data_IF_956079945942
#
_entry.id   IF_956079945942
#
_cell.length_a   1.000
_cell.length_b   1.000
_cell.length_c   1.000
_cell.angle_alpha   90.00
_cell.angle_beta   90.00
_cell.angle_gamma   90.00
#
_symmetry.space_group_name_H-M   'P 1'
#
loop_
_entity.id
_entity.type
_entity.pdbx_description
1 polymer ?
#
# COMPACT_ATOMS: atom_id res chain seq x y z
N UNK A 1 9.15 -8.91 20.47
CA UNK A 1 9.64 -7.44 20.07
C UNK A 1 8.40 -6.51 19.52
N UNK A 2 7.07 -7.20 18.75
CA UNK A 2 5.91 -5.76 18.84
C UNK A 2 5.19 -5.78 20.51
N UNK A 3 4.73 -6.36 21.32
CA UNK A 3 4.89 -5.96 22.50
C UNK A 3 5.29 -5.32 23.21
N UNK A 4 7.42 -5.65 23.13
CA UNK A 4 8.14 -4.88 24.21
C UNK A 4 8.27 -3.64 23.49
N UNK A 5 8.09 -3.30 21.88
CA UNK A 5 7.92 -1.91 21.60
C UNK A 5 6.67 -1.13 22.28
N UNK A 6 5.59 -1.81 21.91
CA UNK A 6 4.27 -1.29 22.41
C UNK A 6 4.37 -0.88 24.28
N UNK A 7 5.04 -2.14 24.83
CA UNK A 7 4.99 -1.76 26.34
C UNK A 7 6.05 -0.64 26.22
N UNK A 8 6.97 -0.08 25.56
CA UNK A 8 8.06 0.90 26.08
C UNK A 8 7.42 2.34 25.36
N UNK A 9 7.13 2.22 24.43
CA UNK A 9 6.52 3.08 23.75
C UNK A 9 5.24 3.67 24.56
N UNK A 10 4.34 2.94 25.53
CA UNK A 10 3.51 3.63 26.55
C UNK A 10 4.23 4.08 28.04
N UNK A 11 5.28 4.50 27.67
CA UNK A 11 6.24 4.44 28.76
C UNK A 11 7.11 5.54 28.73
N UNK A 12 7.80 5.70 27.65
CA UNK A 12 8.61 6.82 27.14
C UNK A 12 8.47 7.18 25.53
N UNK A 13 9.05 8.41 25.54
CA UNK A 13 8.82 8.91 24.11
C UNK A 13 9.19 8.06 23.01
N UNK A 14 8.53 7.72 21.85
CA UNK A 14 9.11 6.80 20.73
C UNK A 14 10.32 6.89 19.99
N UNK A 15 10.85 8.28 19.59
CA UNK A 15 12.19 8.51 19.44
C UNK A 15 13.51 8.22 20.32
N UNK A 16 12.88 8.10 21.58
CA UNK A 16 14.29 8.11 22.68
C UNK A 16 14.45 6.17 23.01
N UNK A 17 13.32 5.62 22.01
CA UNK A 17 13.22 3.92 22.14
C UNK A 17 14.24 3.62 21.47
N UNK A 18 15.69 3.17 21.49
CA UNK A 18 16.46 2.16 20.57
C UNK A 18 16.16 0.70 20.40
N UNK A 19 16.56 0.80 19.36
CA UNK A 19 16.45 -1.08 19.05
C UNK A 19 17.12 -2.38 19.40
N UNK A 20 18.14 -1.50 20.45
CA UNK A 20 18.77 -2.17 21.80
C UNK A 20 17.49 -2.38 23.27
N UNK A 21 16.65 -1.66 23.29
CA UNK A 21 15.93 -1.19 24.69
C UNK A 21 14.60 -2.11 23.76
N UNK A 22 14.47 -2.37 22.42
CA UNK A 22 13.25 -3.31 22.51
C UNK A 22 13.76 -4.89 22.30
N UNK A 23 15.04 -5.11 21.59
CA UNK A 23 15.58 -6.31 22.07
C UNK A 23 15.61 -6.64 23.18
N UNK A 24 16.50 -5.98 24.17
CA UNK A 24 16.02 -6.19 25.57
C UNK A 24 14.90 -6.25 26.69
N UNK A 25 14.30 -5.72 26.21
CA UNK A 25 12.41 -5.95 26.36
C UNK A 25 12.19 -7.33 26.10
N UNK A 26 12.45 -7.95 24.86
CA UNK A 26 11.95 -8.47 24.01
C UNK A 26 12.48 -9.87 24.75
N UNK A 27 13.78 -9.99 25.50
CA UNK A 27 14.73 -11.26 25.99
C UNK A 27 15.43 -11.60 24.66
N UNK A 28 15.36 -10.41 23.72
CA UNK A 28 16.30 -11.35 22.31
C UNK A 28 17.51 -10.53 22.58
N UNK A 29 18.63 -11.45 21.37
CA UNK A 29 19.56 -10.28 21.22
C UNK A 29 19.81 -9.58 19.71
N UNK A 30 20.61 -8.83 19.97
CA UNK A 30 20.65 -7.40 18.54
C UNK A 30 20.66 -8.17 17.09
N UNK A 31 21.26 -9.39 17.29
CA UNK A 31 21.21 -10.32 15.85
C UNK A 31 19.79 -11.02 14.97
N UNK A 32 19.36 -11.40 16.54
CA UNK A 32 17.81 -12.07 16.28
C UNK A 32 16.98 -10.97 15.49
N UNK A 33 17.35 -9.48 16.49
CA UNK A 33 16.25 -8.32 15.85
C UNK A 33 16.58 -8.15 14.53
N UNK A 34 17.36 -8.19 14.33
CA UNK A 34 17.92 -7.57 12.69
C UNK A 34 17.38 -8.77 12.28
N UNK A 35 17.42 -10.12 11.87
CA UNK A 35 17.03 -11.06 11.45
C UNK A 35 15.23 -11.28 10.96
N UNK A 36 14.82 -10.38 12.09
CA UNK A 36 13.29 -10.09 12.49
C UNK A 36 13.01 -8.91 11.50
N UNK A 37 13.79 -7.77 11.74
CA UNK A 37 13.21 -6.38 11.61
C UNK A 37 14.30 -5.64 11.16
N UNK A 38 14.23 -4.81 10.22
CA UNK A 38 15.58 -3.86 9.97
C UNK A 38 15.52 -2.65 10.83
N UNK A 39 14.16 -2.32 11.56
CA UNK A 39 14.22 -1.10 12.28
C UNK A 39 12.87 -0.90 13.14
N UNK A 40 12.77 -0.31 13.55
CA UNK A 40 12.10 -0.29 15.24
C UNK A 40 10.44 0.36 14.17
N UNK A 41 10.47 1.44 13.09
CA UNK A 41 9.52 1.04 11.93
C UNK A 41 8.92 0.41 11.67
N UNK A 42 10.01 -0.89 11.36
CA UNK A 42 9.04 -2.09 11.17
C UNK A 42 8.63 -3.58 11.67
N UNK A 43 9.18 -2.97 13.12
CA UNK A 43 7.97 -3.68 14.44
C UNK A 43 6.99 -2.60 14.36
N UNK A 44 6.69 -1.90 14.20
CA UNK A 44 5.26 -0.59 14.24
C UNK A 44 4.54 -1.09 12.95
N UNK A 45 4.89 -1.35 11.94
CA UNK A 45 4.05 -2.44 10.79
C UNK A 45 3.73 -3.68 10.88
N UNK A 46 4.30 -4.08 11.46
CA UNK A 46 4.13 -5.90 11.95
C UNK A 46 2.90 -5.56 13.29
N UNK A 47 3.03 -4.72 14.10
CA UNK A 47 1.82 -4.64 15.02
C UNK A 47 0.37 -4.20 14.29
N UNK A 48 1.09 -3.00 13.18
CA UNK A 48 -0.58 -2.78 12.23
C UNK A 48 -1.10 -4.06 11.57
N UNK A 49 0.33 -4.70 10.91
CA UNK A 49 -0.46 -6.02 10.18
C UNK A 49 -1.11 -6.90 11.10
N UNK A 50 -0.66 -6.88 12.48
CA UNK A 50 -1.08 -7.90 13.70
C UNK A 50 -2.76 -7.22 13.46
N UNK A 51 -2.95 -5.94 13.80
CA UNK A 51 -4.32 -5.40 14.20
C UNK A 51 -5.07 -5.48 12.90
N UNK A 52 -4.72 -5.00 11.83
CA UNK A 52 -5.47 -5.28 10.72
C UNK A 52 -5.82 -7.33 10.01
N UNK A 53 -4.76 -7.79 10.63
CA UNK A 53 -5.47 -9.11 10.43
C UNK A 53 -6.37 -9.77 12.00
N UNK A 54 -6.45 -8.95 13.00
CA UNK A 54 -7.42 -9.17 13.83
C UNK A 54 -8.72 -8.77 13.12
N UNK A 55 -8.48 -8.02 13.01
CA UNK A 55 -9.76 -7.28 11.92
C UNK A 55 -10.23 -8.07 10.76
N UNK A 56 -9.84 -8.79 10.23
CA UNK A 56 -9.85 -9.61 9.40
C UNK A 56 -10.19 -10.64 9.76
N UNK A 57 -9.57 -11.26 10.44
CA UNK A 57 -10.45 -13.00 11.23
C UNK A 57 -12.08 -12.80 11.54
N UNK A 58 -12.40 -11.82 11.81
CA UNK A 58 -13.70 -11.51 11.90
C UNK A 58 -14.81 -11.51 11.04
N UNK A 59 -15.99 -12.18 10.97
CA UNK A 59 -17.24 -12.25 10.14
C UNK A 59 -17.80 -11.19 10.28
N UNK A 60 -17.52 -10.52 9.56
CA UNK A 60 -18.70 -9.09 9.10
C UNK A 60 -19.80 -9.51 8.29
N UNK A 61 -20.09 -10.89 7.99
CA UNK A 61 -21.41 -11.01 7.52
C UNK A 61 -22.54 -11.07 7.69
N UNK A 62 -23.05 -10.61 8.60
CA UNK A 62 -23.71 -10.24 9.63
C UNK A 62 -24.51 -8.86 8.77
N UNK A 63 -23.27 -7.80 8.52
CA UNK A 63 -23.16 -6.41 8.16
C UNK A 63 -23.72 -6.32 6.32
N UNK A 64 -23.72 -8.09 5.53
CA UNK A 64 -23.78 -7.79 4.60
C UNK A 64 -24.79 -7.37 3.52
N UNK A 65 -25.66 -7.29 4.09
CA UNK A 65 -27.19 -6.05 3.34
C UNK A 65 -27.11 -4.86 3.95
N UNK A 66 -26.22 -4.64 4.57
CA UNK A 66 -26.12 -2.72 5.24
C UNK A 66 -25.21 -2.26 4.10
N UNK A 67 -25.78 -1.15 3.76
CA UNK A 67 -25.06 -0.14 3.13
C UNK A 67 -23.60 0.13 3.32
N UNK A 68 -22.47 0.29 2.64
CA UNK A 68 -21.13 0.19 2.46
C UNK A 68 -20.79 0.96 3.29
N UNK A 69 -21.18 1.85 3.70
CA UNK A 69 -20.76 3.14 4.81
C UNK A 69 -20.66 2.30 6.32
N UNK A 70 -22.13 1.87 6.56
CA UNK A 70 -22.15 1.03 7.88
C UNK A 70 -21.21 -0.02 7.78
N UNK A 71 -20.94 -0.77 6.93
CA UNK A 71 -19.96 -1.98 6.82
C UNK A 71 -18.59 -1.14 6.93
N UNK A 72 -17.88 -0.40 6.46
CA UNK A 72 -17.03 0.28 6.48
C UNK A 72 -17.07 0.64 7.78
N UNK A 73 -17.76 1.51 8.68
CA UNK A 73 -17.66 2.27 9.85
C UNK A 73 -17.73 0.52 10.82
N UNK A 74 -18.56 -0.35 10.58
CA UNK A 74 -18.03 -1.44 11.32
C UNK A 74 -16.88 -1.96 11.64
N UNK A 75 -16.34 -2.48 10.22
CA UNK A 75 -14.73 -3.10 10.33
C UNK A 75 -13.66 -1.14 10.92
N UNK A 76 -13.92 -0.39 10.72
CA UNK A 76 -12.88 0.54 11.20
C UNK A 76 -13.03 0.58 12.67
N UNK A 77 -14.07 0.26 13.41
CA UNK A 77 -15.03 0.68 14.64
C UNK A 77 -13.68 -0.60 15.33
N UNK A 78 -14.41 -1.84 14.81
CA UNK A 78 -13.68 -3.03 15.17
C UNK A 78 -12.06 -2.83 15.17
N UNK A 79 -11.44 -2.12 13.92
CA UNK A 79 -9.71 -1.79 14.17
C UNK A 79 -10.12 -0.76 15.51
N UNK A 80 -10.09 0.52 15.70
CA UNK A 80 -10.29 1.24 17.09
C UNK A 80 -10.32 0.09 18.02
N UNK A 81 -11.20 -0.87 18.18
CA UNK A 81 -11.45 -1.47 19.51
C UNK A 81 -10.10 -2.44 19.71
N UNK A 82 -9.65 -3.21 18.54
CA UNK A 82 -8.51 -3.68 18.47
C UNK A 82 -7.28 -2.84 18.90
N UNK A 83 -7.51 -1.25 18.95
CA UNK A 83 -6.10 -0.68 18.98
C UNK A 83 -5.99 -0.50 20.44
N UNK A 84 -7.19 -0.26 21.19
CA UNK A 84 -7.76 -0.06 22.68
C UNK A 84 -6.67 -0.18 23.72
N UNK A 85 -6.07 -1.62 23.66
CA UNK A 85 -5.10 -1.99 24.85
C UNK A 85 -3.67 -1.05 24.50
N UNK A 86 -3.29 -0.86 23.24
CA UNK A 86 -2.54 -0.12 22.88
C UNK A 86 -2.32 1.09 22.56
N UNK A 87 -3.16 2.03 22.82
CA UNK A 87 -3.36 3.22 23.35
C UNK A 87 -2.09 4.49 23.69
N UNK A 88 -1.99 4.26 24.62
CA UNK A 88 -0.96 5.40 25.23
C UNK A 88 0.14 5.19 24.40
N UNK A 89 0.36 4.06 23.85
CA UNK A 89 1.54 3.76 22.96
C UNK A 89 1.27 4.57 21.88
N UNK A 90 0.42 3.94 21.26
CA UNK A 90 -0.03 5.44 19.91
C UNK A 90 -0.34 6.26 19.82
N UNK A 91 -0.50 7.19 21.42
CA UNK A 91 -0.05 8.74 21.18
C UNK A 91 1.17 9.13 21.38
N UNK A 92 2.26 8.21 21.65
CA UNK A 92 3.55 8.73 21.80
C UNK A 92 4.27 8.51 19.98
N UNK A 93 3.37 7.26 19.71
CA UNK A 93 4.02 7.17 18.01
C UNK A 93 3.45 8.42 17.65
N UNK A 94 2.05 9.62 17.63
CA UNK A 94 1.15 10.17 16.92
C UNK A 94 2.18 11.60 16.93
N UNK A 95 2.71 11.80 18.22
CA UNK A 95 3.54 13.29 18.45
C UNK A 95 4.84 12.87 18.05
N UNK A 96 5.61 11.51 17.62
CA UNK A 96 6.71 11.61 16.81
C UNK A 96 6.37 11.86 15.14
N UNK A 97 5.61 11.12 15.00
CA UNK A 97 5.23 11.68 13.95
C UNK A 97 4.89 12.97 13.22
N UNK A 98 4.06 13.56 13.98
CA UNK A 98 3.84 15.15 13.56
C UNK A 98 5.31 15.83 13.32
N UNK A 99 6.65 15.30 14.00
CA UNK A 99 7.87 16.32 14.19
C UNK A 99 8.71 15.43 13.18
N UNK A 100 8.72 14.31 12.72
CA UNK A 100 9.70 13.94 11.49
C UNK A 100 8.38 13.49 10.61
N UNK A 101 8.99 14.45 9.41
CA UNK A 101 8.08 14.16 7.80
C UNK A 101 8.84 12.66 6.99
N UNK A 102 9.46 12.39 7.50
CA UNK A 102 10.32 11.16 6.43
C UNK A 102 9.31 9.74 7.37
N UNK A 103 9.47 9.77 8.71
CA UNK A 103 8.46 8.92 9.31
C UNK A 103 7.21 9.39 9.03
N UNK A 104 6.72 10.31 9.24
CA UNK A 104 5.24 10.29 8.25
C UNK A 104 4.90 9.28 7.15
N UNK A 105 5.63 10.12 6.77
CA UNK A 105 5.41 9.20 4.95
C UNK A 105 5.40 7.92 4.96
N UNK A 106 6.58 7.37 5.62
CA UNK A 106 6.52 5.87 6.02
C UNK A 106 5.40 4.99 6.36
N UNK A 107 4.88 5.85 7.44
CA UNK A 107 3.68 5.30 8.69
C UNK A 107 2.06 5.87 7.46
N UNK A 108 2.28 6.59 6.84
CA UNK A 108 1.08 7.02 5.64
C UNK A 108 1.03 5.71 4.62
N UNK A 109 2.55 5.57 4.24
CA UNK A 109 2.13 4.23 2.97
C UNK A 109 1.47 3.19 3.78
N UNK A 110 1.89 2.84 4.91
CA UNK A 110 1.28 1.47 5.78
C UNK A 110 -0.34 1.74 6.32
N UNK A 111 -0.27 2.98 6.34
CA UNK A 111 -2.03 3.37 6.64
C UNK A 111 -2.69 2.73 5.35
N UNK A 112 -2.14 3.64 4.44
CA UNK A 112 -2.81 3.24 3.16
C UNK A 112 -3.00 2.08 2.49
N UNK A 113 -2.01 1.34 3.15
CA UNK A 113 -2.00 -0.24 2.62
C UNK A 113 -3.04 -0.52 3.53
N UNK A 114 -3.49 -0.71 4.78
CA UNK A 114 -3.60 -0.95 5.67
C UNK A 114 -5.55 -1.07 5.43
N UNK A 115 -5.92 0.73 5.21
CA UNK A 115 -7.23 0.78 4.37
C UNK A 115 -7.69 0.30 3.36
N UNK A 116 -6.70 -0.29 2.77
CA UNK A 116 -6.98 -1.35 1.09
C UNK A 116 -7.78 -2.21 2.24
N UNK A 117 -7.03 -3.44 3.02
CA UNK A 117 -7.55 -3.95 3.32
C UNK A 117 -8.71 -3.85 4.09
N UNK A 118 -8.74 -2.81 5.12
CA UNK A 118 -10.63 -2.52 5.59
C UNK A 118 -11.67 -2.12 4.58
N UNK A 119 -11.31 -1.34 3.02
CA UNK A 119 -12.51 -1.58 2.49
C UNK A 119 -12.80 -2.96 1.56
N UNK A 120 -11.69 -3.71 1.62
CA UNK A 120 -11.85 -5.40 1.43
C UNK A 120 -12.84 -5.86 2.40
N UNK A 121 -12.34 -5.59 3.14
CA UNK A 121 -12.94 -6.36 4.78
C UNK A 121 -14.95 -6.31 4.53
N UNK A 122 -14.98 -4.49 4.43
CA UNK A 122 -16.29 -4.53 4.08
C UNK A 122 -17.37 -3.87 2.58
N UNK A 123 -16.48 -4.86 1.51
CA UNK A 123 -16.87 -5.44 0.02
C UNK A 123 -17.05 -4.13 -0.45
N UNK A 124 -15.79 -3.13 -0.10
CA UNK A 124 -16.16 -2.28 -0.91
C UNK A 124 -14.42 -1.90 -2.10
N UNK A 125 -14.74 -2.23 -3.22
CA UNK A 125 -13.52 -2.33 -4.23
C UNK A 125 -13.06 -0.88 -4.21
N UNK A 126 -11.74 -1.11 -3.69
CA UNK A 126 -10.46 -0.20 -3.80
C UNK A 126 -9.70 -0.08 -5.22
N UNK A 127 -10.12 -1.41 -6.19
CA UNK A 127 -9.31 -1.06 -7.21
C UNK A 127 -9.97 0.37 -8.61
N UNK A 128 -9.14 0.56 -9.24
CA UNK A 128 -9.75 1.76 -10.72
C UNK A 128 -9.29 2.65 -10.76
N UNK A 129 -9.43 3.87 -10.85
CA UNK A 129 -8.81 5.25 -11.36
C UNK A 129 -8.89 6.15 -10.31
N UNK A 130 -9.96 6.03 -9.48
CA UNK A 130 -10.00 6.54 -8.11
C UNK A 130 -9.31 6.21 -6.98
N UNK A 131 -9.22 4.90 -7.01
CA UNK A 131 -8.76 4.09 -5.98
C UNK A 131 -7.64 4.53 -5.15
N UNK A 132 -6.75 5.03 -5.40
CA UNK A 132 -5.30 6.11 -4.89
C UNK A 132 -6.13 7.06 -4.34
N UNK A 133 -7.05 7.91 -4.50
CA UNK A 133 -7.64 8.82 -4.09
C UNK A 133 -8.61 8.47 -2.73
N UNK A 134 -9.46 6.93 -2.65
CA UNK A 134 -10.07 6.63 -1.95
C UNK A 134 -9.17 6.16 -1.23
N UNK A 135 -8.35 5.65 -0.98
CA UNK A 135 -7.03 5.11 0.21
C UNK A 135 -6.45 6.57 0.80
N UNK A 136 -5.94 7.27 0.25
CA UNK A 136 -5.61 8.55 0.94
C UNK A 136 -6.28 8.79 1.74
N UNK A 137 -7.53 8.96 0.49
CA UNK A 137 -8.77 9.83 1.74
C UNK A 137 -9.24 9.01 2.61
N UNK A 138 -9.02 8.11 2.93
CA UNK A 138 -9.38 7.48 4.12
C UNK A 138 -8.64 6.90 5.02
N UNK A 139 -7.29 6.83 4.45
CA UNK A 139 -5.93 6.98 5.50
C UNK A 139 -6.17 8.39 6.32
N UNK A 140 -6.41 10.00 5.48
CA UNK A 140 -6.60 10.86 6.51
C UNK A 140 -7.72 11.42 7.08
N UNK A 141 -8.91 10.53 6.89
CA UNK A 141 -10.03 10.57 7.66
C UNK A 141 -9.82 9.82 8.79
N UNK A 142 -9.30 8.58 8.73
CA UNK A 142 -8.76 7.30 10.08
C UNK A 142 -7.76 8.30 10.78
N UNK A 143 -6.49 8.94 10.01
CA UNK A 143 -5.82 10.19 11.07
C UNK A 143 -6.75 11.21 11.71
N UNK A 144 -7.69 11.62 11.61
CA UNK A 144 -8.36 12.67 12.08
C UNK A 144 -9.28 11.89 13.61
N UNK A 145 -10.12 10.76 12.73
CA UNK A 145 -10.53 9.77 14.12
C UNK A 145 -9.38 9.68 14.72
N UNK A 146 -8.46 8.89 14.54
CA UNK A 146 -7.23 8.53 16.12
C UNK A 146 -7.27 10.05 16.39
N UNK A 147 -7.29 10.96 15.94
CA UNK A 147 -7.05 12.20 16.72
C UNK A 147 -7.81 12.33 17.94
N UNK A 148 -9.55 12.16 17.46
CA UNK A 148 -10.24 12.30 18.63
C UNK A 148 -10.46 10.83 19.41
N UNK A 149 -9.95 10.27 18.71
CA UNK A 149 -9.87 8.69 19.78
C UNK A 149 -9.25 9.10 20.67
N UNK A 150 -7.70 9.24 21.05
CA UNK A 150 -6.97 9.59 21.74
C UNK A 150 -7.20 10.45 22.74
N UNK A 151 -7.99 11.34 22.32
CA UNK A 151 -8.79 12.61 23.55
C UNK A 151 -10.14 11.80 24.00
N UNK A 152 -10.89 10.49 23.63
CA UNK A 152 -11.57 9.56 24.25
C UNK A 152 -11.52 8.69 25.44
N UNK A 153 -11.86 9.70 26.53
CA UNK A 153 -12.03 8.36 27.60
C UNK A 153 -13.28 7.94 28.29
N UNK A 154 -13.83 8.30 27.60
CA UNK A 154 -15.38 7.35 27.41
C UNK A 154 -15.11 5.98 27.15
N UNK A 155 -15.58 5.20 27.75
CA UNK A 155 -15.66 3.84 27.83
C UNK A 155 -16.81 2.91 26.66
N UNK A 156 -17.57 4.01 26.57
CA UNK A 156 -18.44 3.44 25.38
C UNK A 156 -17.59 4.32 23.90
N UNK A 157 -16.50 5.14 23.93
CA UNK A 157 -15.96 5.82 22.73
C UNK A 157 -17.09 6.58 21.74
N UNK A 158 -17.79 7.01 22.74
CA UNK A 158 -18.84 7.85 21.92
C UNK A 158 -18.58 8.98 21.26
N UNK A 159 -17.43 9.57 21.22
CA UNK A 159 -17.03 10.97 20.37
C UNK A 159 -16.21 10.81 19.70
N UNK A 160 -15.60 9.33 19.83
CA UNK A 160 -14.97 8.41 18.57
C UNK A 160 -15.66 8.12 17.57
N UNK A 161 -16.54 7.72 17.80
CA UNK A 161 -17.96 7.07 17.17
C UNK A 161 -18.62 7.67 16.21
N UNK A 162 -19.07 9.12 16.89
CA UNK A 162 -19.78 10.06 16.11
C UNK A 162 -18.41 10.75 14.90
N UNK A 163 -17.15 11.11 15.23
CA UNK A 163 -16.42 11.38 14.69
C UNK A 163 -15.83 10.51 13.54
N UNK A 164 -15.77 8.77 13.39
CA UNK A 164 -16.49 8.09 12.67
C UNK A 164 -17.48 8.03 11.42
N UNK A 165 -18.57 8.37 12.26
CA UNK A 165 -19.65 8.23 11.35
C UNK A 165 -19.68 9.46 10.69
N UNK A 166 -19.16 10.58 11.17
CA UNK A 166 -19.16 11.89 10.41
C UNK A 166 -18.52 12.00 9.28
N UNK A 167 -16.85 11.14 9.42
CA UNK A 167 -15.96 11.01 8.45
C UNK A 167 -16.18 10.35 7.41
N UNK A 168 -16.80 9.08 7.56
CA UNK A 168 -17.43 8.49 6.77
C UNK A 168 -18.26 8.96 5.66
N UNK A 169 -19.46 9.50 6.35
CA UNK A 169 -20.29 10.41 5.83
C UNK A 169 -19.94 11.82 5.14
N UNK A 170 -19.11 12.21 5.28
CA UNK A 170 -18.53 13.21 4.27
C UNK A 170 -17.77 13.09 3.65
N UNK A 171 -17.11 11.75 3.28
CA UNK A 171 -16.51 10.69 2.36
C UNK A 171 -17.63 10.41 0.86
N UNK A 172 -18.82 9.83 1.62
CA UNK A 172 -20.04 9.58 0.13
C UNK A 172 -20.13 10.85 -0.63
N UNK A 173 -20.40 11.57 0.47
CA UNK A 173 -20.79 13.02 -0.21
C UNK A 173 -19.43 13.38 -1.38
N UNK A 174 -18.02 13.25 -0.92
CA UNK A 174 -17.17 13.96 -2.01
C UNK A 174 -17.41 12.76 -2.99
N UNK A 175 -17.17 11.40 -2.71
CA UNK A 175 -16.95 10.37 -3.41
C UNK A 175 -18.35 10.41 -4.73
N UNK A 176 -19.63 10.53 -4.48
CA UNK A 176 -20.46 10.86 -5.01
C UNK A 176 -20.69 12.18 -6.04
N UNK A 177 -20.08 13.12 -5.49
CA UNK A 177 -19.88 14.29 -6.30
C UNK A 177 -18.63 14.51 -7.15
N UNK A 178 -17.97 13.18 -7.14
CA UNK A 178 -16.24 13.15 -8.09
C UNK A 178 -17.08 12.38 -8.85
N UNK A 179 -17.49 11.00 -8.90
CA UNK A 179 -17.85 10.41 -9.76
C UNK A 179 -18.84 10.89 -10.67
N UNK A 180 -20.15 12.07 -10.18
CA UNK A 180 -20.37 12.82 -10.94
C UNK A 180 -19.53 13.18 -12.06
N UNK A 181 -18.95 14.31 -11.84
CA UNK A 181 -17.73 14.87 -12.70
C UNK A 181 -16.86 13.98 -13.45
N UNK A 182 -16.64 13.14 -12.72
CA UNK A 182 -15.51 12.27 -13.91
C UNK A 182 -16.57 11.46 -14.80
N UNK A 183 -17.70 11.46 -14.51
CA UNK A 183 -19.41 10.63 -15.89
C UNK A 183 -19.52 11.88 -16.59
N UNK A 184 -19.00 13.38 -16.27
CA UNK A 184 -19.45 14.01 -16.44
C UNK A 184 -18.12 14.98 -17.84
N UNK A 185 -16.87 14.52 -17.18
CA UNK A 185 -16.07 14.59 -17.87
C UNK A 185 -15.30 13.78 -18.71
N UNK A 186 -16.19 11.70 -18.69
CA UNK A 186 -15.90 11.35 -19.72
C UNK A 186 -15.65 11.70 -21.30
N UNK A 187 -16.19 12.25 -21.87
CA UNK A 187 -16.02 12.42 -23.28
C UNK A 187 -14.70 13.35 -23.21
N UNK A 188 -14.46 14.04 -22.48
CA UNK A 188 -13.11 14.79 -22.20
C UNK A 188 -11.96 13.63 -22.16
N UNK A 189 -11.69 12.81 -21.74
CA UNK A 189 -10.94 11.77 -21.71
C UNK A 189 -10.25 11.04 -22.94
N UNK A 190 -11.50 10.90 -23.60
CA UNK A 190 -11.14 10.78 -24.97
C UNK A 190 -10.43 11.54 -25.83
N UNK A 191 -10.41 12.97 -25.87
CA UNK A 191 -9.91 14.03 -25.99
C UNK A 191 -8.41 14.18 -25.55
N UNK A 192 -8.36 14.00 -24.05
CA UNK A 192 -6.95 14.06 -23.85
C UNK A 192 -6.28 12.57 -24.12
N UNK A 193 -6.85 11.47 -24.83
CA UNK A 193 -5.94 10.12 -25.11
C UNK A 193 -5.63 10.52 -26.44
N UNK A 194 -6.37 11.41 -27.30
CA UNK A 194 -5.83 11.91 -28.85
C UNK A 194 -4.82 12.85 -28.72
N UNK A 195 -4.92 13.57 -27.68
CA UNK A 195 -3.59 14.48 -27.56
C UNK A 195 -2.51 14.09 -26.99
N UNK A 196 -2.66 13.06 -25.96
CA UNK A 196 -1.36 12.41 -25.98
C UNK A 196 -1.09 11.47 -26.53
N UNK A 197 -1.50 10.62 -27.02
CA UNK A 197 -1.69 9.68 -28.35
C UNK A 197 -0.73 10.09 -29.06
N UNK A 198 -0.73 11.34 -30.03
CA UNK A 198 0.04 11.84 -30.55
C UNK A 198 1.57 12.14 -30.80
N UNK A 199 1.83 11.95 -29.16
CA UNK A 199 3.15 11.97 -28.86
C UNK A 199 3.92 10.51 -28.89
N UNK A 200 3.26 9.90 -28.67
CA UNK A 200 3.65 8.05 -29.30
C UNK A 200 3.99 7.54 -30.25
N UNK A 201 3.32 8.05 -31.27
CA UNK A 201 3.41 7.69 -32.61
C UNK A 201 4.92 8.10 -33.07
N UNK A 202 5.57 8.70 -32.98
CA UNK A 202 7.10 8.92 -33.63
C UNK A 202 8.54 8.47 -33.09
N UNK A 203 8.22 7.35 -32.46
CA UNK A 203 9.38 6.40 -32.33
C UNK A 203 9.21 4.80 -32.92
N UNK A 204 8.18 4.30 -33.89
CA UNK A 204 8.15 3.11 -34.85
C UNK A 204 8.82 3.04 -35.51
N UNK A 205 9.75 4.36 -36.10
CA UNK A 205 9.96 3.98 -37.42
C UNK A 205 11.70 3.71 -37.70
N UNK A 206 12.22 3.44 -36.87
CA UNK A 206 13.60 3.52 -36.60
C UNK A 206 14.28 2.40 -36.20
N UNK A 207 13.33 1.22 -35.99
CA UNK A 207 13.76 0.04 -35.37
C UNK A 207 13.36 -1.13 -36.56
N UNK A 208 13.19 -1.12 -37.89
CA UNK A 208 13.28 -1.59 -38.71
C UNK A 208 15.02 -1.84 -39.71
N UNK A 209 15.58 -0.74 -39.78
CA UNK A 209 16.46 -0.89 -40.12
C UNK A 209 17.98 -1.60 -39.25
N UNK A 210 17.72 -2.34 -38.37
CA UNK A 210 18.79 -2.33 -37.21
C UNK A 210 18.53 -4.14 -37.60
N UNK A 211 17.60 -4.83 -37.87
CA UNK A 211 17.20 -6.10 -38.17
C UNK A 211 17.23 -6.88 -39.64
N UNK A 212 17.26 -6.08 -40.47
CA UNK A 212 17.60 -6.55 -42.46
C UNK A 212 19.31 -6.61 -42.23
N UNK A 213 20.19 -6.30 -41.36
CA UNK A 213 21.38 -6.31 -41.37
C UNK A 213 22.13 -7.46 -41.07
N UNK A 214 21.24 -7.69 -39.75
CA UNK A 214 21.69 -9.24 -38.96
C UNK A 214 20.99 -10.59 -39.31
N UNK A 215 19.97 -10.47 -40.34
CA UNK A 215 19.39 -11.85 -41.18
C UNK A 215 20.22 -11.81 -42.49
N UNK A 216 21.13 -10.89 -43.35
CA UNK A 216 22.03 -11.03 -44.46
C UNK A 216 23.10 -11.73 -43.88
N UNK A 217 23.78 -10.84 -42.80
CA UNK A 217 25.15 -11.66 -42.30
C UNK A 217 25.39 -13.19 -41.65
N UNK A 218 24.20 -13.82 -41.06
CA UNK A 218 23.96 -15.15 -40.63
C UNK A 218 23.52 -16.04 -42.09
N UNK A 219 22.88 -15.33 -43.37
CA UNK A 219 22.40 -16.03 -44.66
C UNK A 219 23.90 -16.51 -45.61
N UNK A 220 24.93 -14.84 -45.49
CA UNK A 220 26.27 -15.22 -45.78
C UNK A 220 27.06 -16.07 -45.26
N UNK A 221 27.24 -16.21 -43.84
CA UNK A 221 28.06 -17.25 -43.30
C UNK A 221 27.37 -18.82 -43.73
N UNK A 222 26.10 -19.18 -43.55
CA UNK A 222 25.89 -20.26 -44.24
C UNK A 222 26.16 -20.81 -45.20
N UNK A 223 26.39 -19.92 -46.21
CA UNK A 223 26.58 -19.88 -47.51
C UNK A 223 28.18 -20.40 -47.99
N UNK A 224 28.65 -20.17 -47.26
CA UNK A 224 30.19 -19.63 -46.88
C UNK A 224 30.62 -21.15 -46.41
N UNK A 225 29.76 -21.68 -45.76
CA UNK A 225 29.97 -23.02 -44.81
C UNK A 225 29.72 -23.84 -46.00
N UNK A 226 28.19 -24.10 -46.54
CA UNK A 226 28.31 -24.70 -47.78
C UNK A 226 29.29 -25.35 -48.60
N UNK A 227 29.82 -23.87 -49.25
CA UNK A 227 30.53 -24.22 -50.35
C UNK A 227 32.09 -25.31 -50.34
N UNK A 228 32.25 -25.01 -48.99
CA UNK A 228 33.82 -25.74 -48.12
C UNK A 228 33.37 -27.26 -48.09
N UNK A 229 32.40 -27.72 -47.74
CA UNK A 229 32.11 -29.40 -47.54
C UNK A 229 32.25 -29.88 -48.88
N UNK A 230 31.95 -29.48 -50.37
CA UNK A 230 31.92 -29.79 -51.36
C UNK A 230 33.07 -30.04 -52.08
N UNK A 231 34.42 -29.34 -51.35
CA UNK A 231 35.69 -29.07 -52.04
C UNK A 231 36.12 -30.75 -51.20
N UNK A 232 35.51 -31.50 -50.64
CA UNK A 232 35.98 -32.56 -49.76
C UNK A 232 35.37 -33.65 -50.33
N UNK A 233 34.89 -33.78 -51.38
CA UNK A 233 34.80 -35.19 -51.91
C UNK A 233 35.03 -35.68 -53.23
N UNK A 234 36.47 -34.78 -53.79
CA UNK A 234 37.29 -34.82 -54.68
C UNK A 234 38.52 -35.93 -55.01
N UNK A 235 38.92 -36.97 -53.38
CA UNK A 235 40.11 -37.94 -53.63
C UNK A 235 39.87 -39.16 -52.65
N UNK A 236 39.62 -40.50 -53.51
CA UNK A 236 40.05 -41.53 -53.79
C UNK A 236 40.99 -41.92 -54.04
N UNK A 237 42.09 -42.45 -53.16
CA UNK A 237 43.39 -43.18 -53.72
C UNK A 237 43.09 -44.21 -54.29
N UNK A 238 44.20 -44.71 -55.41
CA UNK A 238 44.55 -46.12 -55.66
C UNK A 238 46.15 -46.19 -55.61
#
# INVERSE_FOLDING_TARGET
MIEALMKLAGRRAFEDIAIGDIAHEAGVSLSDFRDYFPSKGAVLAAFSRRIDRQVLDEAFGEYAAEPAKERLYEVLLRRLEALEPYRNALEGVAQWVTTDPFAAAALNRQVVNSMRFMLEAADIGSEGTLGALKLQGLAIAWWRVLGVWFEDRDADLCRTKAALDQELSRSESVIERIEDVTRLASPLRGLARAVFGGFAGRRRHARHHLRDEDEDFEYETRRRRHHHEDDRHGQAPV
#
